data_IF_079322341018
#
_entry.id   IF_079322341018
#
_cell.length_a   1.000
_cell.length_b   1.000
_cell.length_c   1.000
_cell.angle_alpha   90.00
_cell.angle_beta   90.00
_cell.angle_gamma   90.00
#
_symmetry.space_group_name_H-M   'P 1'
#
loop_
_entity.id
_entity.type
_entity.pdbx_description
1 polymer ?
#
# COMPACT_ATOMS: atom_id res chain seq x y z
N UNK A 1 22.94 -14.19 5.46
CA UNK A 1 22.69 -13.13 5.59
C UNK A 1 23.67 -11.81 5.87
N UNK A 2 23.76 -11.06 4.82
CA UNK A 2 25.10 -9.79 5.59
C UNK A 2 24.03 -8.78 5.85
N UNK A 3 24.64 -8.37 6.96
CA UNK A 3 23.93 -7.28 7.61
C UNK A 3 24.19 -5.84 6.87
N UNK A 4 23.39 -4.70 6.71
CA UNK A 4 23.29 -3.05 6.15
C UNK A 4 24.45 -2.31 7.07
N UNK A 5 25.25 -1.84 6.97
CA UNK A 5 25.75 -1.20 8.08
C UNK A 5 25.32 0.60 7.51
N UNK A 6 24.78 0.98 8.73
CA UNK A 6 24.61 2.52 8.32
C UNK A 6 24.87 3.37 9.43
N UNK A 7 25.43 4.49 9.67
CA UNK A 7 25.68 5.34 10.53
C UNK A 7 26.08 4.39 11.70
N UNK A 8 27.03 3.77 11.51
CA UNK A 8 27.76 2.41 12.26
C UNK A 8 26.98 1.78 13.11
N UNK A 9 25.88 1.67 12.50
CA UNK A 9 25.16 0.63 13.09
C UNK A 9 24.52 -0.50 12.16
N UNK A 10 24.55 -1.63 12.70
CA UNK A 10 24.07 -3.03 11.55
C UNK A 10 22.66 -3.53 11.46
N UNK A 11 21.66 -3.39 10.68
CA UNK A 11 20.78 -3.08 10.13
C UNK A 11 20.35 -4.71 9.50
N UNK A 12 18.82 -5.89 9.38
CA UNK A 12 18.65 -6.48 8.44
C UNK A 12 18.86 -5.72 7.37
N UNK A 13 18.94 -6.53 6.33
CA UNK A 13 18.63 -6.13 4.73
C UNK A 13 17.02 -5.52 4.71
N UNK A 14 16.86 -4.58 4.38
CA UNK A 14 15.69 -3.74 4.35
C UNK A 14 15.09 -3.09 5.39
N UNK A 15 15.63 -2.86 6.28
CA UNK A 15 15.00 -2.24 7.82
C UNK A 15 16.21 -1.20 8.27
N UNK A 16 17.36 -0.78 7.45
CA UNK A 16 18.04 0.30 7.83
C UNK A 16 17.07 1.93 7.51
N UNK A 17 17.67 2.91 8.28
CA UNK A 17 16.48 3.87 7.87
C UNK A 17 16.32 4.13 6.51
N UNK A 18 17.53 4.79 5.87
CA UNK A 18 17.56 4.98 4.63
C UNK A 18 16.59 3.75 3.74
N UNK A 19 16.34 2.51 3.79
CA UNK A 19 15.66 1.96 3.11
C UNK A 19 14.59 2.23 3.08
N UNK A 20 13.97 2.28 4.73
CA UNK A 20 12.58 2.30 5.21
C UNK A 20 11.97 3.31 4.60
N UNK A 21 12.95 4.36 4.73
CA UNK A 21 12.41 6.13 4.33
C UNK A 21 12.37 5.77 2.56
N UNK A 22 12.78 5.30 1.73
CA UNK A 22 13.08 5.45 0.46
C UNK A 22 11.78 4.22 0.30
N UNK A 23 11.22 3.13 0.95
CA UNK A 23 10.19 2.20 0.82
C UNK A 23 8.65 3.08 0.90
N UNK A 24 9.06 4.07 2.26
CA UNK A 24 7.97 4.77 2.46
C UNK A 24 7.62 5.75 1.14
N UNK A 25 8.51 6.51 1.06
CA UNK A 25 8.53 7.38 -0.51
C UNK A 25 7.80 7.19 -1.95
N UNK A 26 8.23 6.27 -2.08
CA UNK A 26 7.51 5.05 -3.13
C UNK A 26 6.16 4.65 -2.78
N UNK A 27 5.76 4.10 -1.39
CA UNK A 27 4.59 3.65 -0.89
C UNK A 27 3.60 4.94 -1.21
N UNK A 28 4.25 5.95 -0.55
CA UNK A 28 3.21 7.12 -0.33
C UNK A 28 3.15 7.79 -1.94
N UNK A 29 3.91 7.72 -2.96
CA UNK A 29 3.49 8.04 -4.26
C UNK A 29 2.56 7.44 -5.08
N UNK A 30 2.73 5.83 -4.53
CA UNK A 30 1.73 4.91 -5.24
C UNK A 30 0.31 5.28 -4.72
N UNK A 31 0.28 5.52 -3.19
CA UNK A 31 -1.37 6.22 -2.74
C UNK A 31 -1.81 7.53 -3.31
N UNK A 32 -1.15 8.40 -4.03
CA UNK A 32 -1.40 9.42 -4.86
C UNK A 32 -1.42 8.92 -5.79
N UNK A 33 -1.36 8.03 -6.58
CA UNK A 33 -1.72 7.77 -7.74
C UNK A 33 -3.29 6.63 -7.48
N UNK A 34 -2.85 6.01 -6.63
CA UNK A 34 -4.29 5.37 -6.18
C UNK A 34 -5.52 6.25 -5.98
N UNK A 35 -5.39 7.13 -5.49
CA UNK A 35 -6.90 7.90 -4.95
C UNK A 35 -7.56 8.49 -6.53
N UNK A 36 -7.07 8.57 -7.37
CA UNK A 36 -7.80 8.88 -8.91
C UNK A 36 -8.19 7.55 -9.44
N UNK A 37 -7.46 6.69 -9.36
CA UNK A 37 -7.74 5.25 -9.45
C UNK A 37 -8.76 4.48 -9.13
N UNK A 38 -8.82 4.85 -7.63
CA UNK A 38 -9.68 4.18 -7.05
C UNK A 38 -11.16 5.14 -7.44
N UNK A 39 -11.35 6.25 -7.48
CA UNK A 39 -12.52 6.85 -7.74
C UNK A 39 -12.79 6.80 -9.68
N UNK A 40 -12.49 6.58 -10.73
CA UNK A 40 -12.35 6.54 -11.68
C UNK A 40 -13.15 4.39 -11.76
N UNK A 41 -12.10 3.81 -10.54
CA UNK A 41 -12.94 2.29 -10.71
C UNK A 41 -14.29 2.26 -9.85
N UNK A 42 -14.75 3.44 -9.31
CA UNK A 42 -15.68 2.79 -8.52
C UNK A 42 -17.43 2.68 -8.80
N UNK A 43 -17.25 3.35 -10.27
CA UNK A 43 -18.15 3.48 -10.71
C UNK A 43 -18.94 1.98 -11.32
N UNK A 44 -17.43 1.27 -11.16
CA UNK A 44 -17.47 -0.42 -12.22
C UNK A 44 -18.08 -1.40 -11.09
N UNK A 45 -18.06 -0.41 -10.19
CA UNK A 45 -18.57 -1.11 -8.61
C UNK A 45 -19.83 -0.58 -8.72
N UNK A 46 -20.48 0.20 -9.05
CA UNK A 46 -21.72 1.14 -8.64
C UNK A 46 -21.85 1.81 -7.63
N UNK A 47 -20.84 2.65 -7.16
CA UNK A 47 -20.10 3.19 -5.83
C UNK A 47 -20.18 2.41 -4.78
N UNK A 48 -19.79 1.50 -4.72
CA UNK A 48 -19.86 0.12 -3.63
C UNK A 48 -17.79 0.06 -3.40
N UNK A 49 -17.66 1.22 -2.18
CA UNK A 49 -16.38 1.73 -1.61
C UNK A 49 -15.57 0.52 -1.46
N UNK A 50 -16.44 -0.48 -0.48
CA UNK A 50 -15.71 -1.90 -0.11
C UNK A 50 -15.08 -2.85 -1.22
N UNK A 51 -15.82 -2.81 -2.36
CA UNK A 51 -16.04 -3.83 -3.42
C UNK A 51 -14.87 -3.48 -4.02
N UNK A 52 -14.65 -2.22 -4.19
CA UNK A 52 -13.55 -1.36 -4.85
C UNK A 52 -12.20 -1.56 -4.13
N UNK A 53 -12.10 -1.26 -3.18
CA UNK A 53 -11.12 -1.30 -2.54
C UNK A 53 -10.45 -2.79 -2.68
N UNK A 54 -10.91 -3.39 -1.99
CA UNK A 54 -10.68 -5.38 -2.40
C UNK A 54 -10.16 -5.70 -3.91
N UNK A 55 -11.26 -4.94 -4.95
CA UNK A 55 -10.77 -5.20 -5.94
C UNK A 55 -9.05 -4.49 -6.51
N UNK A 56 -8.74 -3.47 -5.91
CA UNK A 56 -7.79 -2.71 -5.99
C UNK A 56 -6.30 -3.14 -5.26
N UNK A 57 -6.72 -3.96 -3.81
CA UNK A 57 -6.03 -4.77 -3.12
C UNK A 57 -5.29 -5.89 -3.71
N UNK A 58 -6.38 -6.51 -3.70
CA UNK A 58 -6.21 -7.80 -5.04
C UNK A 58 -5.37 -7.55 -5.98
N UNK A 59 -5.15 -6.44 -6.57
CA UNK A 59 -5.03 -5.91 -7.62
C UNK A 59 -3.25 -5.90 -7.22
N UNK A 60 -2.91 -5.03 -6.58
CA UNK A 60 -1.69 -4.73 -5.70
C UNK A 60 -0.89 -6.04 -5.76
N UNK A 61 -1.48 -7.29 -4.74
CA UNK A 61 -0.89 -7.93 -4.61
C UNK A 61 -0.61 -9.10 -5.54
N UNK A 62 -1.55 -8.74 -6.97
CA UNK A 62 -0.63 -9.68 -8.68
C UNK A 62 -0.33 -8.93 -9.04
N UNK A 63 0.41 -7.72 -8.36
CA UNK A 63 1.61 -6.86 -9.64
C UNK A 63 2.81 -7.18 -8.67
N UNK A 64 2.81 -7.70 -7.68
CA UNK A 64 3.90 -7.83 -6.43
C UNK A 64 4.84 -6.34 -6.94
N UNK A 65 4.20 -5.49 -6.69
CA UNK A 65 4.89 -4.14 -6.52
C UNK A 65 5.81 -3.47 -5.44
N UNK A 66 5.06 -4.11 -4.61
CA UNK A 66 5.24 -3.96 -3.01
C UNK A 66 4.95 -4.80 -2.66
N UNK A 67 5.98 -5.44 -1.39
CA UNK A 67 5.29 -6.04 -0.24
C UNK A 67 3.85 -6.68 -0.13
N UNK A 68 3.31 -7.63 0.91
CA UNK A 68 2.09 -7.90 1.47
C UNK A 68 1.40 -7.35 2.52
N UNK A 69 2.50 -6.60 3.10
CA UNK A 69 2.50 -5.42 4.19
C UNK A 69 2.25 -3.93 3.61
N UNK A 70 3.16 -3.97 2.39
CA UNK A 70 3.06 -2.57 2.41
C UNK A 70 1.62 -2.01 1.02
N UNK A 71 1.03 -3.29 0.38
CA UNK A 71 0.39 -3.05 -0.23
C UNK A 71 -1.34 -2.99 0.45
N UNK A 72 -1.12 -3.73 1.95
CA UNK A 72 -2.06 -3.45 2.92
C UNK A 72 -2.00 -2.14 3.43
N UNK A 73 -1.16 -1.14 4.02
CA UNK A 73 -0.97 -0.32 4.00
C UNK A 73 -1.31 0.71 2.89
N UNK A 74 -0.50 0.58 1.85
CA UNK A 74 -0.89 1.41 0.63
C UNK A 74 -2.64 1.79 0.48
N UNK A 75 -3.17 0.15 0.90
CA UNK A 75 -4.76 0.52 0.38
C UNK A 75 -5.55 1.24 1.41
N UNK A 76 -4.91 1.27 2.69
CA UNK A 76 -4.93 1.85 4.23
C UNK A 76 -5.23 3.06 3.96
N UNK A 77 -3.97 3.61 3.48
CA UNK A 77 -3.56 5.44 3.20
C UNK A 77 -4.40 5.70 1.73
N UNK A 78 -5.00 5.30 0.96
CA UNK A 78 -5.39 5.48 0.10
C UNK A 78 -7.42 5.78 0.18
N UNK A 79 -7.91 4.57 1.30
CA UNK A 79 -9.43 4.68 1.46
C UNK A 79 -9.22 6.32 2.61
N UNK A 80 -8.26 5.88 3.71
CA UNK A 80 -8.29 7.40 4.31
C UNK A 80 -7.85 8.60 3.29
N UNK A 81 -7.10 8.68 2.59
CA UNK A 81 -7.36 9.98 1.74
C UNK A 81 -8.85 10.39 1.07
N UNK A 82 -9.29 8.90 0.75
CA UNK A 82 -10.81 9.10 0.31
C UNK A 82 -12.03 9.55 0.96
N UNK A 83 -11.70 9.49 2.03
CA UNK A 83 -12.79 9.40 3.37
C UNK A 83 -13.58 8.41 2.89
N UNK A 84 -12.95 7.34 2.64
CA UNK A 84 -14.01 5.90 2.60
C UNK A 84 -13.79 4.63 3.76
N UNK A 85 -14.53 4.22 4.42
CA UNK A 85 -14.72 3.47 5.22
C UNK A 85 -13.97 2.15 4.93
N UNK A 86 -13.37 1.41 5.57
CA UNK A 86 -12.53 0.41 5.31
C UNK A 86 -12.85 -0.55 6.06
N UNK A 87 -13.56 -2.28 6.25
CA UNK A 87 -13.79 -3.02 6.93
C UNK A 87 -12.27 -3.93 7.51
N UNK A 88 -12.26 -4.19 8.18
CA UNK A 88 -11.53 -5.43 8.41
C UNK A 88 -11.60 -6.32 7.55
N UNK A 89 -12.64 -6.95 7.41
CA UNK A 89 -12.47 -8.11 6.16
C UNK A 89 -12.49 -7.69 4.67
N UNK A 90 -12.17 -6.36 4.52
CA UNK A 90 -11.81 -6.03 3.06
C UNK A 90 -9.90 -6.38 2.53
N UNK A 91 -9.46 -6.71 3.58
CA UNK A 91 -7.87 -6.48 3.64
C UNK A 91 -7.76 -8.07 3.81
N UNK A 92 -9.00 -9.00 3.99
CA UNK A 92 -8.83 -10.60 4.59
C UNK A 92 -8.44 -11.22 2.81
N UNK A 93 -7.03 -11.40 2.64
CA UNK A 93 -7.46 -12.21 1.66
C UNK A 93 -7.84 -13.27 1.16
#
# INVERSE_FOLDING_TARGET
MSLTEEDGKFYAPGTSPSEVATAFEVCEDLVVQMVPYCERKLTAFQGDQEATLRAVYRSLLSKKWCTDLQSEWIVRKTAERLGWHLSPSTLAA
#
